data_IF_784674049041
#
_entry.id   IF_784674049041
#
_cell.length_a   1.000
_cell.length_b   1.000
_cell.length_c   1.000
_cell.angle_alpha   90.00
_cell.angle_beta   90.00
_cell.angle_gamma   90.00
#
_symmetry.space_group_name_H-M   'P 1'
#
loop_
_entity.id
_entity.type
_entity.pdbx_description
1 polymer ?
#
# COMPACT_ATOMS: atom_id res chain seq x y z
N UNK A 1 -2.31 40.10 1.78
CA UNK A 1 -1.00 40.43 1.26
C UNK A 1 0.01 38.98 1.39
N UNK A 2 -0.42 37.88 1.75
CA UNK A 2 0.15 36.58 2.11
C UNK A 2 0.01 35.98 1.27
N UNK A 3 -0.89 35.34 -0.02
CA UNK A 3 -0.86 33.90 -0.75
C UNK A 3 -0.42 34.36 -1.70
N UNK A 4 0.12 35.26 -2.18
CA UNK A 4 0.72 35.69 -3.47
C UNK A 4 2.07 35.58 -3.20
N UNK A 5 2.95 36.08 -2.23
CA UNK A 5 4.52 35.71 -2.12
C UNK A 5 4.12 34.29 -1.34
N UNK A 6 4.10 33.45 -0.80
CA UNK A 6 3.69 32.01 -0.58
C UNK A 6 3.37 31.05 -1.68
N UNK A 7 3.21 31.40 -3.24
CA UNK A 7 3.54 30.99 -4.51
C UNK A 7 4.84 31.06 -4.60
N UNK A 8 5.24 32.30 -4.98
CA UNK A 8 7.14 32.24 -5.03
C UNK A 8 8.03 31.58 -4.39
N UNK A 9 7.58 30.82 -3.67
CA UNK A 9 8.88 30.22 -2.74
C UNK A 9 8.71 28.81 -2.95
N UNK A 10 7.51 28.25 -3.42
CA UNK A 10 7.05 26.83 -4.00
C UNK A 10 7.67 26.33 -5.33
N UNK A 11 8.52 25.61 -5.19
CA UNK A 11 9.05 25.09 -6.82
C UNK A 11 8.15 24.17 -7.68
N UNK A 12 8.03 25.18 -9.20
CA UNK A 12 6.59 24.44 -9.30
C UNK A 12 7.18 22.91 -9.93
N UNK A 13 6.27 21.78 -9.89
CA UNK A 13 6.05 20.94 -11.07
C UNK A 13 5.88 21.17 -11.92
N UNK A 14 6.74 20.86 -12.51
CA UNK A 14 6.82 20.94 -14.42
C UNK A 14 6.34 19.90 -15.09
N UNK A 15 5.75 19.71 -15.85
CA UNK A 15 5.66 18.38 -17.12
C UNK A 15 5.56 18.78 -17.90
N UNK A 16 6.24 18.07 -19.17
CA UNK A 16 6.66 18.34 -19.97
C UNK A 16 6.15 17.66 -21.53
N UNK A 17 4.85 17.82 -22.18
CA UNK A 17 4.01 16.88 -22.93
C UNK A 17 4.67 17.42 -24.49
N UNK A 18 4.76 16.38 -25.05
CA UNK A 18 4.88 16.29 -27.14
C UNK A 18 2.97 16.25 -27.58
N UNK A 19 3.32 17.30 -28.52
CA UNK A 19 1.89 17.58 -28.80
C UNK A 19 1.88 16.90 -30.21
N UNK A 20 2.51 17.16 -30.78
CA UNK A 20 3.15 16.96 -31.76
C UNK A 20 4.59 16.59 -32.52
N UNK A 21 5.34 16.02 -33.55
CA UNK A 21 6.51 15.24 -33.98
C UNK A 21 7.98 16.42 -33.41
N UNK A 22 7.47 17.55 -33.05
CA UNK A 22 8.51 18.88 -32.65
C UNK A 22 8.23 19.47 -31.74
N UNK A 23 7.06 19.83 -31.17
CA UNK A 23 6.89 20.59 -30.32
C UNK A 23 6.51 19.81 -29.11
N UNK A 24 7.22 20.30 -28.10
CA UNK A 24 6.82 19.91 -26.68
C UNK A 24 5.92 21.52 -25.85
N UNK A 25 5.17 21.30 -25.26
CA UNK A 25 4.19 21.89 -24.30
C UNK A 25 4.81 21.33 -23.10
N UNK A 26 4.98 22.44 -22.32
CA UNK A 26 5.22 22.47 -21.03
C UNK A 26 3.92 22.89 -20.06
N UNK A 27 3.92 22.38 -18.87
CA UNK A 27 2.56 22.49 -17.87
C UNK A 27 3.37 22.57 -16.61
N UNK A 28 3.34 24.10 -16.08
CA UNK A 28 3.94 24.36 -14.78
C UNK A 28 2.35 23.71 -13.69
N UNK A 29 2.30 23.52 -12.69
CA UNK A 29 1.52 23.56 -11.46
C UNK A 29 2.41 23.17 -9.98
N UNK A 30 2.33 25.03 -9.65
CA UNK A 30 2.29 24.57 -8.46
C UNK A 30 2.29 23.90 -7.66
N UNK A 31 2.83 23.50 -6.37
CA UNK A 31 2.87 22.38 -5.68
C UNK A 31 1.58 23.71 -4.29
N UNK A 32 1.01 22.54 -3.78
CA UNK A 32 -0.13 23.08 -2.82
C UNK A 32 0.79 23.43 -1.57
N UNK A 33 0.74 25.06 -1.06
CA UNK A 33 1.73 24.86 -0.09
C UNK A 33 1.37 24.66 1.28
N UNK A 34 2.65 23.84 2.42
CA UNK A 34 2.90 22.67 3.41
C UNK A 34 3.12 21.41 2.46
N UNK A 35 3.07 21.17 1.49
CA UNK A 35 2.68 19.65 0.74
C UNK A 35 4.28 19.14 1.08
N UNK A 36 5.56 20.09 1.33
CA UNK A 36 6.56 19.52 1.30
C UNK A 36 6.90 19.13 2.80
N UNK A 37 6.15 19.67 4.14
CA UNK A 37 5.80 19.07 5.51
C UNK A 37 5.13 17.68 5.03
N UNK A 38 4.25 18.41 4.79
CA UNK A 38 3.25 16.89 5.07
C UNK A 38 3.98 15.61 4.35
N UNK A 39 4.31 15.67 3.39
CA UNK A 39 5.60 14.60 2.78
C UNK A 39 6.65 14.25 3.15
N UNK A 40 7.35 14.97 4.53
CA UNK A 40 8.40 14.89 4.79
C UNK A 40 8.31 13.19 5.42
N UNK A 41 9.68 12.72 5.05
CA UNK A 41 9.36 11.23 5.68
C UNK A 41 10.33 11.18 7.09
N UNK A 42 9.47 10.69 8.02
CA UNK A 42 9.83 10.04 9.28
C UNK A 42 11.42 9.46 9.31
N UNK A 43 12.34 9.63 9.97
CA UNK A 43 13.56 9.30 10.40
C UNK A 43 13.72 8.00 10.29
N UNK A 44 12.81 6.79 10.52
CA UNK A 44 12.69 5.33 10.52
C UNK A 44 11.52 4.86 9.94
N UNK A 45 11.56 5.43 8.51
CA UNK A 45 10.52 5.10 7.46
C UNK A 45 11.03 5.03 6.21
N UNK A 46 11.00 3.95 5.03
CA UNK A 46 10.96 4.22 4.03
C UNK A 46 9.74 4.39 3.13
N UNK A 47 9.52 5.10 1.44
CA UNK A 47 8.89 5.14 1.07
C UNK A 47 8.90 3.92 0.15
N UNK A 48 7.90 3.81 0.15
CA UNK A 48 7.65 1.98 -0.54
C UNK A 48 7.27 2.70 -1.69
N UNK A 49 5.93 3.78 -2.08
CA UNK A 49 5.30 4.80 -2.55
C UNK A 49 4.99 5.46 -3.19
N UNK A 50 5.16 6.33 -3.85
CA UNK A 50 5.08 8.06 -3.83
C UNK A 50 3.93 8.57 -5.00
N UNK A 51 2.79 9.49 -4.84
CA UNK A 51 2.11 9.98 -5.64
C UNK A 51 2.58 11.45 -5.66
N UNK A 52 2.81 12.03 -6.69
CA UNK A 52 3.14 14.08 -6.99
C UNK A 52 2.35 14.13 -7.90
N UNK A 53 1.06 15.20 -7.26
CA UNK A 53 0.47 15.91 -8.13
C UNK A 53 -0.22 15.44 -10.23
N UNK A 54 -0.61 14.18 -9.01
CA UNK A 54 -1.01 12.92 -9.69
C UNK A 54 -2.83 13.71 -9.86
N UNK A 55 -3.21 13.52 -11.08
CA UNK A 55 -4.74 13.77 -11.90
C UNK A 55 -4.95 12.32 -12.45
N UNK A 56 -6.14 12.13 -12.18
CA UNK A 56 -6.49 11.26 -13.04
C UNK A 56 -8.35 11.27 -13.45
N UNK A 57 -8.11 11.47 -14.91
CA UNK A 57 -9.39 12.07 -15.70
C UNK A 57 -9.85 10.57 -16.69
N UNK A 58 -11.04 10.72 -16.94
CA UNK A 58 -11.74 9.77 -17.74
C UNK A 58 -12.31 10.40 -18.35
N UNK A 59 -12.45 10.04 -19.53
CA UNK A 59 -13.45 10.35 -21.09
C UNK A 59 -12.05 11.46 -21.63
N UNK A 60 -13.12 12.39 -22.80
CA UNK A 60 -12.01 13.45 -23.21
C UNK A 60 -13.09 14.32 -23.78
N UNK A 61 -12.30 15.61 -24.24
CA UNK A 61 -13.36 16.71 -24.87
C UNK A 61 -13.78 17.24 -23.65
N UNK A 62 -15.69 17.61 -24.41
CA UNK A 62 -16.37 18.41 -23.20
C UNK A 62 -16.82 17.49 -21.95
N UNK A 63 -16.93 16.28 -22.53
CA UNK A 63 -17.11 15.10 -21.25
C UNK A 63 -16.10 14.67 -20.42
N UNK A 64 -15.07 15.20 -20.45
CA UNK A 64 -14.08 14.86 -19.56
C UNK A 64 -14.14 15.17 -17.94
N UNK A 65 -14.18 14.06 -17.53
CA UNK A 65 -14.19 13.83 -15.78
C UNK A 65 -12.92 14.01 -15.20
N UNK A 66 -12.73 14.84 -13.90
CA UNK A 66 -11.29 14.99 -13.29
C UNK A 66 -11.57 14.11 -12.45
N UNK A 67 -11.46 12.73 -11.93
CA UNK A 67 -11.68 11.49 -10.92
C UNK A 67 -10.35 12.07 -9.63
N UNK A 68 -9.52 12.45 -10.27
CA UNK A 68 -8.85 12.49 -9.07
C UNK A 68 -7.63 13.88 -9.36
N UNK A 69 -7.74 14.80 -8.50
CA UNK A 69 -7.07 16.08 -8.48
C UNK A 69 -6.11 16.48 -7.96
N UNK A 70 -4.26 16.50 -8.46
CA UNK A 70 -3.59 16.69 -7.29
C UNK A 70 -3.01 16.00 -6.03
N UNK A 71 -3.22 14.56 -6.01
CA UNK A 71 -3.25 13.91 -4.99
C UNK A 71 -1.48 13.88 -5.12
N UNK A 72 -1.31 13.17 -3.74
CA UNK A 72 0.61 13.62 -3.18
C UNK A 72 0.24 12.91 -2.27
N UNK A 73 0.87 12.16 -2.00
CA UNK A 73 0.87 10.61 -1.10
C UNK A 73 1.66 10.20 -0.93
N UNK A 74 2.52 9.12 0.36
CA UNK A 74 3.69 8.87 0.31
C UNK A 74 2.75 7.31 0.98
N UNK A 75 3.42 6.12 0.96
CA UNK A 75 3.00 4.69 1.50
C UNK A 75 4.71 4.05 1.68
N UNK A 76 4.61 3.99 2.78
CA UNK A 76 5.92 3.34 3.60
C UNK A 76 6.16 2.12 3.56
N UNK A 77 6.93 1.51 3.61
CA UNK A 77 7.55 0.05 3.82
C UNK A 77 6.72 -0.90 5.31
N UNK A 78 5.69 -1.38 5.48
CA UNK A 78 5.05 -2.53 6.28
C UNK A 78 4.45 -1.69 6.97
N UNK A 79 3.79 -0.72 6.30
CA UNK A 79 2.52 0.47 6.75
C UNK A 79 1.32 -0.43 6.55
N UNK A 80 0.30 -0.09 7.06
CA UNK A 80 -1.11 -0.12 6.46
C UNK A 80 -1.82 1.60 6.50
N UNK A 81 -1.45 1.80 5.32
CA UNK A 81 -2.37 3.25 4.88
C UNK A 81 -3.56 3.31 4.46
N UNK A 82 -4.43 3.23 5.11
CA UNK A 82 -6.26 3.53 5.37
C UNK A 82 -6.74 4.84 4.49
N UNK A 83 -7.23 4.55 2.96
CA UNK A 83 -7.62 5.49 2.06
C UNK A 83 -9.07 5.53 2.32
N UNK A 84 -9.99 6.50 2.89
CA UNK A 84 -10.96 6.52 3.49
C UNK A 84 -12.02 8.08 2.46
N UNK A 85 -13.18 7.79 2.57
CA UNK A 85 -13.89 8.78 2.15
C UNK A 85 -15.12 7.80 1.59
N UNK A 86 -16.36 8.62 1.26
CA UNK A 86 -17.82 8.08 0.67
C UNK A 86 -17.43 7.08 -1.08
N UNK A 87 -18.49 6.81 -1.27
CA UNK A 87 -18.58 6.11 -2.63
C UNK A 87 -18.40 7.52 -3.87
N UNK A 88 -17.40 7.02 -4.97
CA UNK A 88 -17.33 8.11 -5.91
C UNK A 88 -16.21 9.40 -5.26
N UNK A 89 -15.73 9.05 -4.23
CA UNK A 89 -14.88 9.92 -4.06
C UNK A 89 -13.68 10.22 -4.70
N UNK A 90 -13.27 8.74 -5.44
CA UNK A 90 -11.96 8.28 -6.30
C UNK A 90 -10.77 7.53 -5.47
N UNK A 91 -11.02 6.89 -4.31
CA UNK A 91 -10.55 5.97 -4.04
C UNK A 91 -9.82 4.72 -4.78
N UNK A 92 -10.89 3.90 -5.35
CA UNK A 92 -10.62 2.94 -6.36
C UNK A 92 -9.97 3.14 -7.60
N UNK A 93 -10.10 5.07 -7.75
CA UNK A 93 -9.33 5.19 -8.87
C UNK A 93 -7.89 5.81 -8.75
N UNK A 94 -7.60 5.97 -7.20
CA UNK A 94 -6.15 5.47 -7.36
C UNK A 94 -5.75 4.53 -7.09
N UNK A 95 -6.54 3.45 -6.42
CA UNK A 95 -5.82 2.01 -6.45
C UNK A 95 -5.71 1.55 -7.61
N UNK A 96 -6.51 1.52 -8.67
CA UNK A 96 -6.41 1.06 -9.90
C UNK A 96 -5.11 1.70 -10.94
N UNK A 97 -4.79 2.97 -10.55
CA UNK A 97 -4.07 3.96 -11.46
C UNK A 97 -2.51 3.26 -10.64
N UNK A 98 -2.41 3.12 -9.32
CA UNK A 98 -1.36 2.78 -8.35
C UNK A 98 -0.84 0.83 -9.15
N UNK A 99 -1.99 0.58 -9.84
CA UNK A 99 -1.57 -1.38 -10.23
C UNK A 99 -1.59 -0.67 -11.39
N UNK A 100 -1.37 0.01 -12.21
CA UNK A 100 -1.64 0.84 -13.82
C UNK A 100 -2.79 0.26 -14.60
N UNK A 101 -3.75 -0.19 -14.38
CA UNK A 101 -4.96 -0.78 -14.87
C UNK A 101 -5.69 0.73 -15.51
N UNK A 102 -5.70 1.98 -14.55
CA UNK A 102 -5.95 3.56 -15.12
C UNK A 102 -5.15 4.35 -15.23
N UNK A 103 -5.12 4.85 -16.64
CA UNK A 103 -4.03 5.84 -16.74
C UNK A 103 -4.25 7.33 -15.99
N UNK A 104 -2.92 7.71 -15.44
CA UNK A 104 -3.13 8.95 -14.98
C UNK A 104 -2.82 10.49 -16.17
N UNK A 105 -3.29 11.54 -15.78
CA UNK A 105 -3.43 12.31 -16.88
C UNK A 105 -2.46 13.09 -16.34
N UNK A 106 -1.68 13.11 -15.45
CA UNK A 106 -0.57 14.29 -15.05
C UNK A 106 -0.20 13.78 -13.79
N UNK A 107 1.32 14.38 -13.79
CA UNK A 107 2.10 13.91 -12.30
C UNK A 107 2.88 12.96 -12.24
N UNK A 108 3.35 12.05 -11.08
CA UNK A 108 4.00 10.92 -11.25
C UNK A 108 3.98 10.22 -10.11
N UNK A 109 3.41 8.86 -10.15
CA UNK A 109 3.56 7.60 -9.34
C UNK A 109 4.69 6.55 -9.51
N UNK A 110 5.30 6.76 -8.47
CA UNK A 110 6.48 5.68 -8.04
C UNK A 110 6.53 4.58 -7.17
N UNK A 111 6.35 3.73 -7.53
CA UNK A 111 6.86 2.10 -6.86
C UNK A 111 8.17 1.92 -6.56
N UNK A 112 8.49 1.72 -5.70
CA UNK A 112 10.71 1.32 -5.50
C UNK A 112 10.74 1.83 -6.27
N UNK A 113 11.81 1.75 -7.05
CA UNK A 113 12.86 2.35 -7.95
C UNK A 113 12.26 2.69 -9.47
N UNK A 114 11.04 2.21 -9.57
CA UNK A 114 10.37 2.47 -10.81
C UNK A 114 8.66 3.71 -10.87
N UNK A 115 9.05 4.82 -11.70
CA UNK A 115 8.39 5.68 -12.57
C UNK A 115 7.29 5.09 -13.23
N UNK A 116 5.94 4.72 -12.83
CA UNK A 116 5.25 4.52 -13.62
C UNK A 116 5.08 4.98 -15.09
N UNK A 117 4.66 4.98 -16.17
CA UNK A 117 4.19 5.29 -17.70
C UNK A 117 2.26 5.96 -17.17
N UNK A 118 2.31 7.20 -17.82
CA UNK A 118 0.95 7.99 -17.93
C UNK A 118 -0.04 6.66 -17.94
N UNK A 119 0.42 6.11 -19.19
CA UNK A 119 -0.36 4.55 -19.45
C UNK A 119 0.30 3.82 -19.75
N UNK A 120 0.01 2.58 -19.07
CA UNK A 120 0.12 1.00 -19.62
C UNK A 120 -0.51 0.71 -20.63
N UNK A 121 -0.06 1.34 -21.50
CA UNK A 121 -0.56 0.49 -22.93
C UNK A 121 0.92 -0.24 -23.78
N UNK A 122 0.25 -1.56 -24.29
CA UNK A 122 2.06 -2.40 -25.18
C UNK A 122 1.94 -1.34 -26.45
N UNK A 123 0.89 -0.98 -26.81
CA UNK A 123 0.88 -0.59 -27.95
C UNK A 123 1.72 -0.98 -29.47
N UNK A 124 1.89 -0.06 -30.30
CA UNK A 124 3.27 0.13 -31.26
C UNK A 124 4.33 0.83 -30.92
N UNK A 125 5.37 -0.78 -29.69
CA UNK A 125 6.67 -0.19 -29.51
C UNK A 125 7.81 -1.71 -29.97
N UNK A 126 8.30 -1.03 -30.21
CA UNK A 126 9.50 -1.32 -30.86
C UNK A 126 11.43 -0.92 -29.78
N UNK A 127 12.31 -1.52 -29.98
CA UNK A 127 13.45 -1.85 -29.02
C UNK A 127 13.86 -1.27 -27.59
N UNK A 128 14.32 -0.32 -27.45
CA UNK A 128 14.28 0.27 -25.47
C UNK A 128 12.87 0.29 -24.98
N UNK A 129 12.09 0.79 -25.61
CA UNK A 129 11.04 1.56 -25.33
C UNK A 129 9.91 -0.38 -24.78
N UNK A 130 9.97 -0.99 -26.15
CA UNK A 130 9.34 -2.47 -25.20
C UNK A 130 10.26 -2.95 -24.33
N UNK A 131 11.64 -2.98 -24.24
CA UNK A 131 12.14 -3.59 -23.14
C UNK A 131 11.78 -2.80 -21.86
N UNK A 132 11.47 -1.38 -21.70
CA UNK A 132 11.42 -0.65 -20.63
C UNK A 132 9.83 -1.17 -20.47
N UNK A 133 8.80 -1.67 -21.26
CA UNK A 133 8.11 -1.90 -20.62
C UNK A 133 7.87 -3.03 -20.24
N UNK A 134 8.33 -4.10 -20.57
CA UNK A 134 8.10 -5.36 -20.11
C UNK A 134 8.93 -5.50 -19.00
N UNK A 135 9.84 -4.82 -18.48
CA UNK A 135 10.43 -4.62 -17.31
C UNK A 135 9.89 -4.26 -16.08
N UNK A 136 8.82 -3.14 -16.75
CA UNK A 136 7.59 -2.46 -15.44
C UNK A 136 6.53 -3.37 -15.20
N UNK A 137 6.05 -3.82 -16.41
CA UNK A 137 4.99 -5.03 -16.71
C UNK A 137 5.23 -5.96 -15.89
N UNK A 138 6.57 -6.95 -15.95
CA UNK A 138 7.16 -7.91 -14.94
C UNK A 138 6.69 -7.43 -13.50
N UNK A 139 7.59 -6.18 -13.50
CA UNK A 139 7.70 -5.50 -11.88
C UNK A 139 6.47 -5.61 -11.45
N UNK A 140 5.03 -5.03 -11.85
CA UNK A 140 4.33 -4.35 -11.60
C UNK A 140 3.60 -6.00 -11.37
N UNK A 141 3.37 -7.38 -12.37
CA UNK A 141 2.70 -8.20 -12.00
C UNK A 141 3.60 -8.95 -10.72
N UNK A 142 4.73 -9.09 -10.50
CA UNK A 142 5.61 -9.51 -9.22
C UNK A 142 5.59 -8.36 -8.20
N UNK A 143 5.27 -7.90 -8.09
CA UNK A 143 5.29 -6.89 -6.73
C UNK A 143 4.16 -6.03 -6.52
N UNK A 144 3.57 -5.97 -6.82
CA UNK A 144 2.25 -5.31 -6.61
C UNK A 144 0.73 -5.88 -7.31
N UNK A 145 -0.20 -5.78 -6.20
CA UNK A 145 -1.13 -7.14 -6.06
C UNK A 145 -2.32 -6.19 -5.64
N UNK A 146 -3.73 -6.65 -6.23
CA UNK A 146 -5.01 -5.92 -5.97
C UNK A 146 -5.83 -7.32 -5.33
N UNK A 147 -6.95 -6.61 -4.58
CA UNK A 147 -7.99 -7.32 -3.78
C UNK A 147 -9.08 -6.31 -4.41
N UNK A 148 -9.83 -6.62 -4.89
CA UNK A 148 -11.17 -6.32 -5.70
C UNK A 148 -12.45 -5.74 -4.69
N UNK A 149 -12.88 -5.17 -4.82
CA UNK A 149 -14.41 -5.18 -4.20
C UNK A 149 -15.41 -6.31 -4.12
N UNK A 150 -15.68 -6.99 -5.09
CA UNK A 150 -16.52 -8.08 -5.42
C UNK A 150 -15.58 -9.49 -5.32
N UNK A 151 -15.48 -10.10 -4.21
CA UNK A 151 -14.42 -11.19 -4.95
C UNK A 151 -15.35 -12.37 -5.95
N UNK A 152 -16.65 -12.49 -5.84
CA UNK A 152 -17.44 -13.40 -6.85
C UNK A 152 -17.07 -12.99 -8.40
N UNK A 153 -17.24 -11.39 -9.02
CA UNK A 153 -16.62 -11.12 -9.87
C UNK A 153 -15.45 -11.06 -10.47
N UNK A 154 -14.48 -11.37 -9.30
CA UNK A 154 -12.57 -11.18 -9.65
C UNK A 154 -12.68 -12.24 -9.96
N UNK A 155 -13.27 -13.83 -9.48
CA UNK A 155 -12.56 -15.53 -9.54
C UNK A 155 -13.42 -15.97 -10.67
N UNK A 156 -12.53 -16.62 -11.27
CA UNK A 156 -12.80 -17.51 -12.39
C UNK A 156 -13.74 -18.44 -11.98
N UNK A 157 -15.48 -18.95 -12.19
CA UNK A 157 -16.65 -19.79 -11.47
C UNK A 157 -15.87 -21.01 -12.42
N UNK A 158 -15.22 -21.12 -13.64
CA UNK A 158 -14.96 -22.61 -14.36
C UNK A 158 -14.07 -22.86 -13.63
N UNK A 159 -12.68 -22.43 -12.64
CA UNK A 159 -11.99 -22.78 -12.15
C UNK A 159 -11.79 -23.50 -10.92
N UNK A 160 -11.26 -24.16 -10.72
CA UNK A 160 -10.72 -24.84 -8.88
C UNK A 160 -10.27 -23.86 -8.22
N UNK A 161 -10.28 -23.79 -6.54
CA UNK A 161 -9.25 -22.82 -6.31
C UNK A 161 -8.07 -23.21 -6.27
N UNK A 162 -7.36 -24.19 -6.13
CA UNK A 162 -5.91 -24.70 -6.54
C UNK A 162 -5.40 -23.49 -8.01
N UNK A 163 -6.10 -23.93 -8.75
CA UNK A 163 -5.65 -23.08 -10.13
C UNK A 163 -5.70 -22.00 -9.85
N UNK A 164 -7.17 -20.83 -9.27
CA UNK A 164 -7.25 -20.00 -9.35
C UNK A 164 -6.26 -19.37 -8.30
N UNK A 165 -5.82 -19.76 -7.33
CA UNK A 165 -4.97 -19.11 -6.42
C UNK A 165 -3.32 -19.26 -6.74
N UNK A 166 -3.28 -20.43 -7.42
CA UNK A 166 -1.84 -20.98 -8.33
C UNK A 166 -1.53 -20.03 -9.56
N UNK A 167 -2.65 -19.14 -10.11
CA UNK A 167 -2.43 -18.70 -11.64
C UNK A 167 -1.67 -17.55 -11.37
N UNK A 168 -1.27 -17.06 -10.76
CA UNK A 168 0.37 -15.83 -10.46
C UNK A 168 1.54 -16.76 -10.96
N UNK A 169 1.59 -17.66 -10.02
CA UNK A 169 2.70 -18.40 -9.53
C UNK A 169 3.27 -19.21 -11.20
N UNK A 170 1.93 -19.54 -11.46
CA UNK A 170 2.34 -20.42 -13.33
C UNK A 170 2.27 -19.75 -14.28
N UNK A 171 1.75 -18.24 -13.79
CA UNK A 171 1.89 -17.65 -15.19
C UNK A 171 3.52 -17.03 -15.05
N UNK A 172 4.12 -16.59 -13.65
CA UNK A 172 5.20 -16.10 -13.42
C UNK A 172 6.34 -17.29 -13.68
N UNK A 173 6.39 -18.37 -13.10
CA UNK A 173 7.20 -19.32 -12.84
C UNK A 173 8.57 -18.89 -11.60
N UNK A 174 7.95 -18.26 -10.77
CA UNK A 174 8.89 -18.02 -9.66
C UNK A 174 8.27 -18.79 -8.38
N UNK A 175 7.43 -20.08 -8.28
CA UNK A 175 6.98 -20.56 -6.94
C UNK A 175 8.36 -21.05 -6.11
N UNK A 176 9.37 -22.06 -6.66
CA UNK A 176 10.72 -22.05 -5.95
C UNK A 176 11.33 -21.14 -5.67
N UNK A 177 10.83 -19.88 -6.43
CA UNK A 177 12.31 -18.86 -6.00
C UNK A 177 11.78 -18.17 -4.63
N UNK A 178 10.10 -18.13 -4.41
CA UNK A 178 9.00 -17.67 -3.59
C UNK A 178 9.17 -18.92 -2.31
N UNK A 179 8.74 -20.11 -2.55
CA UNK A 179 9.25 -20.95 -1.38
C UNK A 179 10.62 -20.76 -0.93
N UNK A 180 11.77 -20.74 -1.53
CA UNK A 180 13.26 -20.48 -0.69
C UNK A 180 13.13 -19.60 0.48
N UNK A 181 12.65 -18.34 -0.36
CA UNK A 181 12.78 -17.34 -0.10
C UNK A 181 11.47 -17.04 1.53
N UNK A 182 10.45 -17.99 1.39
CA UNK A 182 10.18 -17.62 2.78
C UNK A 182 10.76 -18.46 3.37
N UNK A 183 11.54 -19.73 3.59
CA UNK A 183 12.26 -20.50 4.72
C UNK A 183 13.53 -19.79 4.56
N UNK A 184 13.94 -19.35 3.83
CA UNK A 184 15.11 -18.29 4.22
C UNK A 184 14.78 -17.03 4.97
N UNK A 185 13.52 -16.82 5.39
CA UNK A 185 13.33 -15.55 6.10
C UNK A 185 12.75 -15.72 7.43
N UNK A 186 11.98 -17.03 7.52
CA UNK A 186 11.49 -18.10 8.70
C UNK A 186 12.70 -18.30 9.69
N UNK A 187 13.98 -18.91 8.93
CA UNK A 187 15.45 -18.88 9.44
C UNK A 187 15.69 -17.95 9.92
N UNK A 188 15.99 -16.45 9.37
CA UNK A 188 16.37 -15.03 9.58
C UNK A 188 15.26 -14.86 10.50
N UNK A 189 14.78 -14.93 10.62
CA UNK A 189 13.55 -14.38 11.70
C UNK A 189 13.60 -15.16 13.40
N UNK A 190 13.91 -16.52 12.87
CA UNK A 190 14.11 -17.74 13.91
C UNK A 190 15.63 -16.74 14.66
N UNK A 191 16.79 -16.82 14.11
CA UNK A 191 17.65 -16.26 14.26
C UNK A 191 17.85 -15.03 15.12
N UNK A 192 17.16 -14.14 15.05
CA UNK A 192 16.64 -12.34 15.07
C UNK A 192 16.06 -13.09 16.50
N UNK A 193 15.29 -13.32 17.26
CA UNK A 193 14.08 -13.56 18.00
C UNK A 193 15.14 -14.26 19.12
N UNK A 194 15.52 -15.47 18.75
CA UNK A 194 16.05 -16.53 19.63
C UNK A 194 17.52 -16.30 20.18
N UNK A 195 18.53 -15.36 19.73
CA UNK A 195 19.96 -14.92 19.69
C UNK A 195 20.18 -13.83 19.28
N UNK A 196 19.81 -13.10 18.49
CA UNK A 196 19.85 -11.63 18.17
C UNK A 196 19.21 -10.62 18.98
N UNK A 197 18.02 -10.89 19.58
CA UNK A 197 17.23 -9.93 20.58
C UNK A 197 17.60 -9.76 21.82
N UNK A 198 18.64 -10.41 22.18
CA UNK A 198 19.42 -10.39 23.70
C UNK A 198 19.55 -9.11 23.83
N UNK A 199 19.38 -8.89 25.22
CA UNK A 199 19.84 -7.33 25.34
C UNK A 199 21.27 -6.71 25.48
N UNK A 200 22.10 -7.31 25.09
CA UNK A 200 23.54 -7.25 24.42
C UNK A 200 24.06 -6.04 23.61
N UNK A 201 24.59 -4.78 24.15
CA UNK A 201 24.62 -3.60 22.92
C UNK A 201 25.46 -3.96 22.33
N UNK A 202 26.56 -5.01 21.87
CA UNK A 202 27.44 -5.13 20.80
C UNK A 202 26.46 -5.87 20.08
N UNK A 203 25.99 -6.76 19.85
CA UNK A 203 25.41 -7.59 19.07
C UNK A 203 24.17 -6.77 18.36
N UNK A 204 23.57 -6.14 19.33
CA UNK A 204 22.60 -4.71 18.90
C UNK A 204 23.19 -4.06 17.55
N UNK A 205 24.11 -3.41 18.05
CA UNK A 205 25.06 -2.59 17.35
C UNK A 205 25.84 -3.13 15.65
N UNK A 206 25.67 -4.42 16.38
CA UNK A 206 26.81 -5.39 15.23
C UNK A 206 25.75 -5.48 13.51
N UNK A 207 24.26 -6.15 14.59
CA UNK A 207 23.09 -6.92 13.66
C UNK A 207 22.04 -5.75 13.26
N UNK A 208 21.74 -5.16 13.63
CA UNK A 208 20.39 -4.26 13.98
C UNK A 208 20.57 -2.95 12.97
N UNK A 209 19.87 -2.77 12.26
CA UNK A 209 20.12 -1.11 11.40
C UNK A 209 20.45 -1.29 10.49
N UNK A 210 21.99 -0.83 10.19
CA UNK A 210 23.17 -0.55 8.89
C UNK A 210 23.40 -2.21 8.11
N UNK A 211 23.29 -3.26 9.40
CA UNK A 211 23.64 -4.35 8.77
C UNK A 211 23.11 -5.43 8.44
N UNK A 212 21.47 -5.42 9.10
CA UNK A 212 19.95 -5.31 8.67
C UNK A 212 19.60 -5.14 7.50
N UNK A 213 19.53 -4.01 6.98
CA UNK A 213 19.27 -3.23 5.51
C UNK A 213 20.23 -3.45 4.72
N UNK A 214 21.27 -3.94 4.49
CA UNK A 214 22.08 -4.08 3.91
C UNK A 214 21.95 -5.76 3.37
N UNK A 215 21.81 -6.91 4.35
CA UNK A 215 21.27 -7.96 4.59
C UNK A 215 19.84 -8.18 3.37
N UNK A 216 18.70 -7.28 3.93
CA UNK A 216 17.32 -7.36 3.35
C UNK A 216 17.53 -6.92 2.15
N UNK A 217 18.73 -5.64 1.85
CA UNK A 217 18.92 -5.81 0.01
C UNK A 217 19.53 -6.68 -0.50
N UNK A 218 20.53 -7.68 -0.20
CA UNK A 218 21.21 -8.78 -0.84
C UNK A 218 20.39 -9.74 -0.81
N UNK A 219 18.86 -10.22 0.02
CA UNK A 219 18.08 -11.32 -0.23
C UNK A 219 17.58 -10.95 -1.49
N UNK A 220 16.59 -9.34 -1.76
CA UNK A 220 16.02 -8.76 -2.05
C UNK A 220 16.06 -8.95 -3.98
N UNK A 221 17.80 -9.30 -3.98
CA UNK A 221 18.38 -9.18 -5.25
C UNK A 221 18.27 -10.32 -6.50
N UNK A 222 18.61 -11.56 -5.76
CA UNK A 222 18.27 -12.77 -6.52
C UNK A 222 18.73 -14.10 -5.78
N UNK A 223 18.30 -15.26 -5.99
CA UNK A 223 18.05 -16.54 -4.79
C UNK A 223 19.56 -17.03 -4.74
N UNK A 224 20.75 -16.11 -5.77
CA UNK A 224 22.12 -16.87 -5.58
C UNK A 224 22.83 -15.82 -4.59
N UNK A 225 22.77 -14.68 -4.95
CA UNK A 225 23.08 -13.36 -3.88
C UNK A 225 22.29 -13.13 -2.30
N UNK A 226 20.96 -13.72 -2.17
CA UNK A 226 20.48 -14.19 -1.07
C UNK A 226 20.91 -15.69 -0.24
N UNK A 227 21.34 -16.76 -1.14
CA UNK A 227 21.50 -17.79 -0.61
C UNK A 227 23.29 -17.31 -0.22
N UNK A 228 23.89 -16.56 -0.82
CA UNK A 228 25.09 -16.46 -0.35
C UNK A 228 25.34 -14.85 1.18
N UNK A 229 24.56 -14.27 0.81
CA UNK A 229 24.38 -13.21 2.09
C UNK A 229 23.52 -14.02 3.42
N UNK A 230 23.23 -15.10 3.70
CA UNK A 230 22.84 -15.49 4.39
C UNK A 230 23.59 -16.52 4.87
N UNK A 231 23.67 -17.54 3.63
CA UNK A 231 24.44 -19.12 4.39
C UNK A 231 26.06 -19.34 4.56
N UNK A 232 26.57 -18.31 3.85
CA UNK A 232 27.95 -17.98 4.18
C UNK A 232 28.34 -16.68 4.74
N UNK A 233 27.79 -15.56 4.35
CA UNK A 233 28.05 -14.02 4.78
C UNK A 233 27.25 -13.75 6.41
N UNK A 234 26.31 -14.29 6.61
CA UNK A 234 25.46 -13.96 7.98
C UNK A 234 26.22 -15.10 9.10
N UNK A 235 26.48 -16.32 8.42
CA UNK A 235 27.19 -17.53 8.72
C UNK A 235 28.53 -16.62 9.56
N UNK A 236 29.33 -16.40 8.84
CA UNK A 236 30.53 -15.98 9.17
C UNK A 236 30.20 -14.90 10.26
N UNK A 237 29.67 -13.52 9.62
CA UNK A 237 29.41 -12.62 10.47
C UNK A 237 29.16 -12.80 12.09
N UNK A 238 28.21 -13.85 12.47
CA UNK A 238 27.99 -14.81 14.03
C UNK A 238 29.03 -15.16 14.66
N UNK A 239 29.51 -15.98 13.89
CA UNK A 239 31.21 -16.73 14.10
C UNK A 239 32.28 -15.64 14.79
N UNK A 240 32.01 -14.35 14.29
CA UNK A 240 32.93 -13.19 15.32
C UNK A 240 32.22 -12.92 16.81
N UNK A 241 31.14 -13.89 17.06
CA UNK A 241 30.94 -13.37 18.39
C UNK A 241 30.96 -14.64 19.30
N UNK A 242 31.76 -15.35 20.01
CA UNK A 242 32.00 -16.52 20.83
C UNK A 242 30.57 -16.87 20.74
N UNK A 243 29.42 -16.11 21.56
CA UNK A 243 28.14 -16.19 22.02
C UNK A 243 27.13 -16.67 20.79
N UNK A 244 27.80 -16.13 19.86
CA UNK A 244 26.60 -16.68 18.94
C UNK A 244 26.70 -17.38 18.14
N UNK A 245 27.52 -19.00 18.40
CA UNK A 245 28.15 -20.05 17.85
C UNK A 245 27.05 -20.95 18.00
N UNK A 246 25.99 -20.64 18.39
CA UNK A 246 24.97 -21.66 18.82
C UNK A 246 24.21 -21.59 17.61
N UNK A 247 23.86 -19.95 17.22
CA UNK A 247 23.11 -19.96 15.94
C UNK A 247 23.75 -19.78 14.69
N UNK A 248 24.79 -20.02 14.39
CA UNK A 248 25.96 -20.17 12.63
C UNK A 248 25.68 -21.37 12.90
N UNK A 249 25.95 -22.15 14.22
CA UNK A 249 25.37 -24.06 13.89
C UNK A 249 23.83 -24.23 13.98
N UNK A 250 23.31 -23.63 14.00
CA UNK A 250 21.90 -23.62 13.29
C UNK A 250 21.67 -23.57 11.82
N UNK A 251 22.12 -21.92 11.71
CA UNK A 251 22.40 -21.84 10.57
C UNK A 251 22.58 -22.66 9.38
N UNK A 252 23.93 -22.66 9.56
CA UNK A 252 24.42 -24.35 8.80
C UNK A 252 23.85 -26.01 9.08
N UNK A 253 22.91 -26.12 9.53
CA UNK A 253 21.94 -27.07 9.86
C UNK A 253 20.83 -26.77 8.78
N UNK A 254 20.08 -25.73 8.99
CA UNK A 254 19.12 -24.62 8.12
C UNK A 254 19.81 -24.67 6.66
N UNK A 255 20.95 -24.47 6.32
CA UNK A 255 21.52 -24.83 4.69
C UNK A 255 21.85 -25.90 4.36
N UNK A 256 22.07 -27.15 5.05
CA UNK A 256 21.69 -28.34 4.83
C UNK A 256 19.86 -28.71 4.23
N UNK A 257 19.29 -28.10 5.16
CA UNK A 257 17.90 -28.76 5.15
C UNK A 257 17.63 -28.19 3.69
N UNK A 258 17.88 -26.55 3.77
CA UNK A 258 17.31 -25.99 2.55
C UNK A 258 18.17 -25.89 1.06
N UNK A 259 19.05 -27.00 1.03
CA UNK A 259 19.83 -27.45 -0.01
C UNK A 259 19.06 -28.56 -1.05
N UNK A 260 18.80 -29.31 0.20
CA UNK A 260 17.85 -30.43 0.15
C UNK A 260 16.51 -30.24 -0.35
N UNK A 261 15.70 -29.02 -0.06
CA UNK A 261 14.17 -28.37 -0.42
C UNK A 261 14.57 -27.45 -1.60
N UNK A 262 15.71 -27.26 -2.11
CA UNK A 262 15.85 -27.27 -3.52
C UNK A 262 16.08 -27.90 -4.22
N UNK A 263 16.28 -28.89 -4.08
CA UNK A 263 15.81 -30.13 -5.38
C UNK A 263 14.70 -30.65 -5.50
N UNK A 264 13.81 -29.38 -5.09
CA UNK A 264 11.65 -29.97 -5.13
C UNK A 264 12.13 -29.16 -6.54
N UNK A 265 10.44 -29.49 -7.57
CA UNK A 265 10.40 -28.95 -8.78
C UNK A 265 9.53 -27.59 -8.41
N UNK A 266 9.41 -27.04 -9.55
CA UNK A 266 8.61 -25.95 -9.46
C UNK A 266 6.89 -26.47 -9.47
N UNK A 267 6.61 -27.15 -9.44
CA UNK A 267 5.45 -28.06 -9.20
C UNK A 267 5.15 -28.18 -7.75
N UNK A 268 5.90 -28.68 -7.42
CA UNK A 268 5.69 -28.83 -6.10
C UNK A 268 6.41 -28.22 -4.76
N UNK A 269 6.66 -27.23 -5.39
CA UNK A 269 7.01 -25.82 -4.45
C UNK A 269 5.84 -25.12 -4.48
N UNK A 270 5.16 -24.93 -6.42
CA UNK A 270 3.54 -24.16 -6.47
C UNK A 270 2.74 -25.05 -5.06
N UNK A 271 2.58 -26.02 -5.36
CA UNK A 271 1.42 -26.68 -4.63
C UNK A 271 1.34 -26.69 -2.92
N UNK A 272 2.69 -26.75 -2.32
CA UNK A 272 3.05 -26.47 -0.88
C UNK A 272 2.76 -24.81 -1.08
N UNK A 273 3.29 -23.81 -1.19
CA UNK A 273 2.82 -22.26 -0.89
C UNK A 273 1.43 -22.42 -1.10
N UNK A 274 0.13 -22.71 -2.36
CA UNK A 274 -1.05 -22.79 -2.37
C UNK A 274 -1.34 -23.37 -1.23
N UNK A 275 -1.30 -24.70 -0.46
CA UNK A 275 -1.98 -25.31 1.06
C UNK A 275 -1.76 -23.44 1.98
N UNK A 276 -0.17 -23.78 1.88
CA UNK A 276 -0.02 -22.66 3.12
C UNK A 276 -0.82 -21.53 3.04
N UNK A 277 -0.77 -20.75 2.13
CA UNK A 277 -2.03 -19.94 1.72
C UNK A 277 -2.72 -19.81 2.46
N UNK A 278 -3.39 -20.43 1.87
CA UNK A 278 -4.99 -21.02 2.20
C UNK A 278 -5.24 -21.34 3.49
N UNK A 279 -4.15 -22.43 4.12
CA UNK A 279 -4.43 -22.49 5.88
C UNK A 279 -3.96 -21.30 6.26
N UNK A 280 -3.10 -20.18 5.83
CA UNK A 280 -3.15 -18.99 6.48
C UNK A 280 -4.66 -18.01 6.92
N UNK A 281 -5.21 -18.29 5.91
CA UNK A 281 -6.85 -17.89 5.62
C UNK A 281 -7.81 -18.89 6.38
N UNK A 282 -7.02 -19.37 6.92
CA UNK A 282 -8.49 -20.83 7.81
C UNK A 282 -9.34 -21.51 6.55
N UNK A 283 -8.78 -21.68 5.19
CA UNK A 283 -9.32 -22.28 4.30
C UNK A 283 -8.35 -23.78 4.86
N UNK A 284 -8.60 -25.24 4.47
CA UNK A 284 -8.49 -26.42 4.90
C UNK A 284 -8.20 -26.89 3.33
N UNK A 285 -7.34 -28.14 3.49
CA UNK A 285 -6.51 -28.84 1.95
C UNK A 285 -8.51 -29.21 1.04
N UNK A 286 -9.28 -29.44 1.39
CA UNK A 286 -10.59 -30.07 0.72
C UNK A 286 -11.09 -29.01 0.25
N UNK A 287 -10.76 -27.57 0.03
CA UNK A 287 -11.31 -26.52 -0.94
C UNK A 287 -10.63 -27.08 -1.59
N UNK A 288 -9.39 -27.09 -1.94
CA UNK A 288 -8.70 -27.18 -3.32
C UNK A 288 -9.13 -27.63 -4.59
N UNK A 289 -10.00 -28.58 -4.88
CA UNK A 289 -10.54 -28.89 -6.14
C UNK A 289 -12.18 -28.31 -6.10
N UNK A 290 -12.58 -27.58 -5.43
CA UNK A 290 -13.82 -27.06 -5.23
C UNK A 290 -14.11 -26.01 -6.21
N UNK A 291 -15.28 -24.89 -6.75
CA UNK A 291 -15.19 -24.03 -7.42
C UNK A 291 -15.80 -22.93 -6.86
N UNK A 292 -15.00 -21.82 -6.88
CA UNK A 292 -16.06 -20.60 -6.02
C UNK A 292 -17.30 -20.17 -5.77
N UNK A 293 -18.02 -20.86 -6.76
CA UNK A 293 -19.73 -20.82 -6.67
C UNK A 293 -20.18 -21.79 -5.33
N UNK A 294 -19.38 -22.34 -4.91
CA UNK A 294 -19.93 -23.33 -3.83
C UNK A 294 -18.98 -22.66 -2.43
N UNK A 295 -18.57 -21.47 -2.41
CA UNK A 295 -18.55 -20.77 -1.38
C UNK A 295 -18.95 -19.50 -1.35
N UNK A 296 -19.08 -19.52 0.39
CA UNK A 296 -19.87 -18.46 0.83
C UNK A 296 -19.03 -17.12 0.48
N UNK A 297 -19.38 -16.10 0.42
CA UNK A 297 -19.08 -14.61 -0.18
C UNK A 297 -17.83 -14.29 0.94
N UNK A 298 -17.62 -14.75 2.49
CA UNK A 298 -16.62 -14.54 3.52
C UNK A 298 -14.84 -15.43 2.66
N UNK A 299 -15.30 -16.88 2.69
CA UNK A 299 -15.05 -17.84 2.00
C UNK A 299 -14.29 -17.32 0.41
N UNK A 300 -15.17 -16.85 -0.09
CA UNK A 300 -14.42 -16.20 -2.06
C UNK A 300 -13.82 -15.15 -1.41
N UNK A 301 -13.85 -14.36 -0.96
CA UNK A 301 -12.89 -13.37 -0.16
C UNK A 301 -11.83 -13.90 0.42
N UNK A 302 -11.60 -14.88 1.36
CA UNK A 302 -10.01 -15.22 1.87
C UNK A 302 -9.72 -16.15 0.42
N UNK A 303 -10.26 -16.98 -0.37
CA UNK A 303 -9.13 -16.94 -1.96
C UNK A 303 -9.17 -15.78 -2.55
N UNK A 304 -9.57 -15.12 -2.95
CA UNK A 304 -9.12 -13.61 -3.22
C UNK A 304 -8.22 -13.04 -2.77
N UNK A 305 -8.25 -13.01 -1.21
CA UNK A 305 -6.65 -12.87 -0.53
C UNK A 305 -5.85 -13.84 -0.48
N UNK A 306 -5.81 -15.13 -0.61
CA UNK A 306 -5.13 -15.46 -1.09
C UNK A 306 -4.30 -15.80 -2.53
N UNK A 307 -5.06 -15.65 -3.30
CA UNK A 307 -4.51 -15.40 -4.87
C UNK A 307 -3.66 -14.24 -4.82
N UNK A 308 -4.26 -13.27 -4.38
CA UNK A 308 -2.77 -11.79 -4.43
C UNK A 308 -2.24 -12.28 -3.62
N UNK A 309 -1.60 -12.39 -2.10
CA UNK A 309 -0.85 -13.11 -1.10
C UNK A 309 0.09 -14.04 -1.36
N UNK A 310 -0.10 -15.23 -2.41
CA UNK A 310 0.53 -16.15 -2.54
C UNK A 310 2.17 -15.80 -3.00
N UNK A 311 1.88 -14.22 -4.21
CA UNK A 311 2.83 -13.92 -5.05
C UNK A 311 3.73 -13.23 -4.15
N UNK A 312 4.01 -13.01 -2.74
CA UNK A 312 4.64 -12.35 -1.70
C UNK A 312 4.53 -10.61 -2.68
N UNK A 313 3.87 -9.84 -2.67
CA UNK A 313 3.88 -8.84 -2.97
C UNK A 313 4.24 -7.57 -2.17
N UNK A 314 5.21 -6.36 -2.71
CA UNK A 314 5.50 -5.50 -1.93
C UNK A 314 4.30 -4.23 -1.66
N UNK A 315 3.50 -3.98 -2.16
CA UNK A 315 2.76 -3.66 -1.98
C UNK A 315 1.60 -4.05 -2.58
N UNK A 316 0.05 -4.53 -1.52
CA UNK A 316 -1.41 -4.74 -1.39
C UNK A 316 -2.59 -3.59 -1.81
N UNK A 317 -2.78 -3.56 -2.68
CA UNK A 317 -4.07 -2.81 -3.15
C UNK A 317 -5.08 -3.37 -2.22
N UNK A 318 -6.28 -3.53 -1.09
CA UNK A 318 -7.22 -3.59 -1.14
C UNK A 318 -8.68 -2.67 -0.99
N UNK A 319 -8.91 -3.02 -1.97
CA UNK A 319 -9.98 -2.17 -2.51
C UNK A 319 -11.26 -2.26 -1.87
N UNK A 320 -12.05 -1.61 -1.31
CA UNK A 320 -13.39 -2.33 0.04
C UNK A 320 -13.36 -3.86 0.17
N UNK A 321 -12.24 -4.71 0.50
CA UNK A 321 -12.09 -5.78 1.05
C UNK A 321 -13.01 -6.26 1.34
N UNK A 322 -14.31 -5.60 1.99
CA UNK A 322 -15.11 -5.69 3.61
C UNK A 322 -16.79 -5.54 2.87
N UNK A 323 -16.88 -4.69 1.91
CA UNK A 323 -18.21 -3.83 2.21
C UNK A 323 -19.44 -4.55 2.20
N UNK A 324 -19.29 -6.20 1.32
CA UNK A 324 -20.47 -6.82 1.00
C UNK A 324 -20.59 -8.10 2.06
N UNK A 325 -19.99 -7.79 3.24
CA UNK A 325 -19.70 -8.96 4.41
C UNK A 325 -20.36 -8.42 5.37
N UNK A 326 -20.82 -9.86 6.34
CA UNK A 326 -21.61 -9.28 7.67
C UNK A 326 -20.53 -8.97 8.73
N UNK A 327 -20.87 -7.85 9.42
CA UNK A 327 -19.84 -7.07 10.87
C UNK A 327 -18.68 -8.58 11.31
N UNK A 328 -19.12 -9.80 11.83
CA UNK A 328 -18.32 -10.75 12.05
C UNK A 328 -17.79 -11.04 11.30
N UNK A 329 -18.27 -11.30 10.05
CA UNK A 329 -17.23 -11.60 8.87
C UNK A 329 -16.08 -10.93 8.26
N UNK A 330 -16.73 -9.39 8.38
CA UNK A 330 -15.40 -8.29 8.26
C UNK A 330 -14.36 -8.26 9.06
N UNK A 331 -14.35 -8.17 10.52
CA UNK A 331 -13.65 -8.87 11.74
C UNK A 331 -12.88 -9.99 11.58
N UNK A 332 -13.16 -10.91 11.31
CA UNK A 332 -12.70 -12.13 10.86
C UNK A 332 -11.49 -11.54 9.42
N UNK A 333 -11.95 -11.00 8.09
CA UNK A 333 -10.79 -10.26 7.07
C UNK A 333 -9.89 -9.42 7.87
N UNK A 334 -10.10 -8.75 8.53
CA UNK A 334 -9.28 -7.75 9.10
C UNK A 334 -7.90 -8.46 9.97
N UNK A 335 -8.84 -9.63 10.82
CA UNK A 335 -7.62 -10.43 11.26
C UNK A 335 -7.06 -11.05 10.58
N UNK A 336 -7.27 -11.43 9.46
CA UNK A 336 -6.53 -12.02 8.45
C UNK A 336 -5.48 -11.19 7.95
N UNK A 337 -6.00 -10.15 7.55
CA UNK A 337 -4.60 -8.87 6.83
C UNK A 337 -3.66 -8.98 7.93
N UNK A 338 -4.40 -8.34 9.45
CA UNK A 338 -2.77 -8.04 10.29
C UNK A 338 -2.37 -9.61 10.78
N UNK A 339 -2.34 -10.49 10.44
CA UNK A 339 -2.03 -11.60 10.92
C UNK A 339 -0.72 -12.04 9.37
N UNK A 340 -1.22 -11.50 8.36
CA UNK A 340 -0.47 -11.29 7.15
C UNK A 340 0.65 -10.00 6.79
N UNK A 341 0.31 -9.05 7.46
CA UNK A 341 0.93 -8.30 7.60
C UNK A 341 1.88 -8.64 8.76
N UNK A 342 1.69 -9.18 9.78
CA UNK A 342 2.78 -9.71 10.48
C UNK A 342 3.84 -10.86 10.13
N UNK A 343 3.03 -11.72 9.05
CA UNK A 343 3.84 -12.91 8.89
C UNK A 343 4.91 -12.59 7.72
N UNK A 344 4.07 -11.37 6.75
CA UNK A 344 4.56 -11.28 5.49
C UNK A 344 5.21 -9.55 5.30
N UNK A 345 5.18 -8.55 6.31
CA UNK A 345 5.87 -8.03 6.39
C UNK A 345 5.25 -6.87 5.33
N UNK A 346 4.15 -6.65 4.92
CA UNK A 346 3.43 -6.59 3.63
C UNK A 346 3.27 -5.21 3.82
N UNK A 347 3.09 -4.55 2.76
CA UNK A 347 2.18 -2.94 2.93
C UNK A 347 1.15 -3.11 2.07
N UNK A 348 0.08 -2.41 2.68
CA UNK A 348 -1.20 -2.63 2.44
C UNK A 348 -1.18 -0.62 1.62
N UNK A 349 -2.25 -0.75 1.07
CA UNK A 349 -3.07 0.86 0.88
C UNK A 349 -4.47 0.20 1.00
N UNK A 350 -5.16 0.28 2.15
CA UNK A 350 -6.08 -0.33 2.28
C UNK A 350 -7.14 1.04 2.12
N UNK A 351 -8.25 0.53 1.19
CA UNK A 351 -9.24 1.30 0.41
C UNK A 351 -10.86 1.06 1.23
N UNK A 352 -11.75 1.72 2.31
CA UNK A 352 -12.58 1.60 3.03
C UNK A 352 -13.50 2.94 2.69
N UNK A 353 -14.23 2.81 3.21
CA UNK A 353 -15.82 4.07 2.97
C UNK A 353 -16.29 3.89 4.59
N UNK A 354 -15.78 3.25 5.59
CA UNK A 354 -16.33 3.30 7.07
C UNK A 354 -14.55 3.57 7.66
N UNK A 355 -14.52 4.44 8.45
CA UNK A 355 -13.22 4.47 9.46
C UNK A 355 -13.34 3.99 10.28
N UNK A 356 -14.00 2.91 11.12
CA UNK A 356 -14.07 2.22 12.33
C UNK A 356 -13.19 1.07 11.78
N UNK A 357 -13.54 0.59 10.83
CA UNK A 357 -13.21 -0.94 10.37
C UNK A 357 -11.57 -0.50 9.38
N UNK A 358 -11.24 0.68 9.04
CA UNK A 358 -9.96 1.13 8.98
C UNK A 358 -8.89 1.70 10.15
N UNK A 359 -9.77 1.67 10.89
CA UNK A 359 -9.02 1.98 12.65
C UNK A 359 -8.43 0.84 13.33
N UNK A 360 -8.80 -0.56 12.98
CA UNK A 360 -8.75 -2.28 13.33
C UNK A 360 -7.05 -2.00 12.84
N UNK A 361 -6.96 -1.65 11.24
CA UNK A 361 -5.56 -2.50 10.46
C UNK A 361 -4.68 -1.39 9.89
N UNK A 362 -5.05 -0.01 10.10
CA UNK A 362 -4.50 0.87 9.91
C UNK A 362 -3.36 1.36 10.62
N UNK A 363 -2.23 1.79 9.89
CA UNK A 363 -1.13 3.14 11.14
C UNK A 363 -1.24 4.40 10.92
N UNK A 364 -1.71 4.77 9.66
CA UNK A 364 -2.22 6.04 9.07
C UNK A 364 -3.11 5.81 8.43
N UNK A 365 -3.99 7.29 8.14
CA UNK A 365 -5.41 7.31 7.70
C UNK A 365 -5.29 8.65 6.61
N UNK A 366 -5.52 8.36 5.62
CA UNK A 366 -5.42 9.75 4.30
C UNK A 366 -7.43 9.94 3.71
N UNK A 367 -7.55 10.41 4.13
CA UNK A 367 -9.23 11.16 4.12
C UNK A 367 -9.68 11.95 2.74
N UNK A 368 -10.12 11.19 1.84
CA UNK A 368 -10.37 11.91 0.41
C UNK A 368 -11.62 12.22 0.24
N UNK A 369 -12.14 13.34 -0.63
CA UNK A 369 -13.37 13.64 -0.64
C UNK A 369 -13.45 14.40 -2.36
N UNK A 370 -14.24 13.85 -3.16
CA UNK A 370 -14.72 14.61 -4.62
C UNK A 370 -13.20 14.44 -4.97
N UNK A 371 -12.16 13.64 -5.31
CA UNK A 371 -11.09 13.84 -6.15
C UNK A 371 -9.73 14.01 -5.64
N UNK A 372 -10.07 14.79 -4.12
CA UNK A 372 -8.62 15.55 -3.71
C UNK A 372 -8.98 15.07 -1.84
N UNK A 373 -7.50 14.57 -1.62
CA UNK A 373 -7.35 15.07 -0.48
C UNK A 373 -7.39 15.66 0.35
N UNK A 374 -8.14 15.80 1.70
CA UNK A 374 -8.27 16.60 3.16
C UNK A 374 -7.50 16.63 4.07
N UNK A 375 -7.54 15.11 4.81
CA UNK A 375 -6.88 14.85 6.13
C UNK A 375 -6.23 13.47 5.79
N UNK A 376 -4.91 14.26 6.60
CA UNK A 376 -3.68 13.01 7.00
C UNK A 376 -3.31 12.82 8.08
N UNK A 377 -2.87 11.57 8.52
CA UNK A 377 -2.43 11.39 9.93
C UNK A 377 -2.07 10.36 10.74
N UNK A 378 -1.92 10.12 11.54
CA UNK A 378 -1.68 8.59 11.97
C UNK A 378 -3.06 8.10 12.73
N UNK A 379 -3.54 7.04 12.29
CA UNK A 379 -4.60 6.74 12.79
C UNK A 379 -5.56 7.31 14.12
N UNK A 380 -4.84 6.95 14.84
CA UNK A 380 -4.98 7.33 16.29
C UNK A 380 -4.96 8.81 16.67
N UNK A 381 -4.65 9.87 15.58
CA UNK A 381 -4.89 11.34 15.81
C UNK A 381 -6.36 11.28 14.86
N UNK A 382 -6.36 11.08 13.84
CA UNK A 382 -7.13 11.46 13.44
C UNK A 382 -8.94 10.72 14.27
N UNK A 383 -8.48 9.77 14.61
CA UNK A 383 -9.89 9.03 14.64
C UNK A 383 -10.42 9.98 16.45
N UNK A 384 -9.00 9.94 16.99
CA UNK A 384 -9.25 11.04 18.52
C UNK A 384 -9.51 12.59 18.45
N UNK A 385 -8.69 13.36 17.26
CA UNK A 385 -8.99 15.08 16.49
C UNK A 385 -9.28 14.91 15.34
N UNK A 386 -10.23 14.64 14.71
CA UNK A 386 -10.99 15.25 13.56
C UNK A 386 -11.43 16.18 13.31
N UNK A 387 -10.01 17.34 12.66
CA UNK A 387 -10.62 18.59 12.32
C UNK A 387 -11.52 19.15 10.96
N UNK A 388 -10.89 18.09 10.20
CA UNK A 388 -11.80 18.79 8.73
C UNK A 388 -13.29 17.76 8.54
N UNK A 389 -14.20 18.96 8.48
CA UNK A 389 -15.71 18.96 8.64
C UNK A 389 -16.12 17.77 7.72
N UNK A 390 -15.73 17.21 6.99
CA UNK A 390 -15.78 15.90 6.48
C UNK A 390 -15.36 14.69 7.13
N UNK A 391 -14.12 14.69 7.61
CA UNK A 391 -13.73 13.81 8.43
C UNK A 391 -14.60 13.54 9.45
N UNK A 392 -14.72 14.14 10.32
CA UNK A 392 -15.77 14.51 11.10
C UNK A 392 -17.16 13.83 10.86
N UNK A 393 -17.93 14.60 9.91
CA UNK A 393 -19.28 13.80 9.51
C UNK A 393 -18.67 12.09 8.79
N UNK A 394 -18.12 11.96 8.67
CA UNK A 394 -17.70 10.41 8.32
C UNK A 394 -17.38 9.93 9.70
N UNK A 395 -17.14 9.86 10.85
CA UNK A 395 -17.00 9.62 12.12
C UNK A 395 -18.39 9.92 13.09
N UNK A 396 -19.07 10.77 12.52
CA UNK A 396 -20.30 10.86 13.29
C UNK A 396 -21.43 10.03 12.55
N UNK A 397 -21.60 9.62 11.33
CA UNK A 397 -22.49 8.91 10.84
C UNK A 397 -22.46 7.69 11.06
N UNK A 398 -21.53 7.28 11.82
CA UNK A 398 -21.18 6.03 12.31
C UNK A 398 -21.55 5.88 14.23
N UNK A 399 -22.99 4.87 14.22
CA UNK A 399 -23.40 4.90 15.40
C UNK A 399 -22.95 4.79 16.08
N UNK A 400 -22.93 5.17 17.04
CA UNK A 400 -21.97 4.83 18.49
C UNK A 400 -23.20 4.88 19.68
N UNK A 401 -22.40 4.14 20.45
CA UNK A 401 -23.46 4.21 22.04
C UNK A 401 -23.72 5.17 22.79
N UNK A 402 -22.53 6.31 22.46
CA UNK A 402 -23.09 7.62 23.30
C UNK A 402 -23.35 8.84 22.40
N UNK A 403 -24.26 9.42 22.29
CA UNK A 403 -24.55 10.50 21.81
C UNK A 403 -23.56 11.86 22.12
N UNK A 404 -22.86 12.39 21.24
CA UNK A 404 -22.36 13.38 21.54
C UNK A 404 -22.91 14.98 20.87
N UNK A 405 -23.04 16.00 21.68
CA UNK A 405 -23.80 17.34 21.08
C UNK A 405 -22.18 17.67 20.26
N UNK A 406 -22.88 18.40 18.92
CA UNK A 406 -21.87 18.62 18.19
C UNK A 406 -21.48 17.68 16.95
N UNK A 407 -22.89 16.79 16.74
CA UNK A 407 -22.62 15.24 15.70
C UNK A 407 -23.29 16.05 14.26
N UNK A 408 -22.26 16.00 13.35
CA UNK A 408 -22.62 15.84 11.97
C UNK A 408 -22.74 14.80 11.14
N UNK A 409 -23.99 14.09 11.84
CA UNK A 409 -25.39 13.03 11.23
C UNK A 409 -25.62 13.80 10.33
N UNK A 410 -25.52 13.61 8.76
CA UNK A 410 -26.39 13.59 7.54
C UNK A 410 -25.88 15.19 7.19
N UNK A 411 -24.08 15.69 7.76
CA UNK A 411 -23.97 16.84 7.15
C UNK A 411 -23.02 16.39 5.36
N UNK A 412 -23.44 16.80 4.65
CA UNK A 412 -22.86 16.53 3.15
C UNK A 412 -22.39 17.75 3.36
N UNK A 413 -20.76 17.18 2.85
CA UNK A 413 -20.00 18.29 2.42
C UNK A 413 -19.67 18.66 1.49
N UNK A 414 -19.92 19.95 0.85
CA UNK A 414 -19.51 20.53 -0.29
C UNK A 414 -18.32 21.41 -0.58
N UNK A 415 -17.19 21.53 -1.46
CA UNK A 415 -16.19 22.26 -0.84
C UNK A 415 -16.33 23.54 -1.75
N UNK A 416 -17.63 23.69 -2.41
CA UNK A 416 -18.19 24.99 -2.14
C UNK A 416 -18.75 26.13 -1.00
N UNK A 417 -18.40 25.75 0.01
CA UNK A 417 -19.01 26.10 1.22
C UNK A 417 -18.07 27.19 1.73
N UNK A 418 -16.80 26.29 1.30
CA UNK A 418 -15.55 27.55 1.66
C UNK A 418 -15.35 29.10 1.25
N UNK A 419 -16.12 28.97 -0.01
CA UNK A 419 -15.91 30.20 -1.29
C UNK A 419 -14.51 30.78 -1.16
N UNK A 420 -13.71 29.21 -1.84
CA UNK A 420 -12.19 29.52 -1.90
C UNK A 420 -11.89 30.44 -3.39
N UNK A 421 -11.46 31.32 -3.46
CA UNK A 421 -11.14 32.06 -4.43
C UNK A 421 -9.64 32.39 -4.57
N UNK A 422 -8.90 33.49 -5.58
CA UNK A 422 -7.34 33.26 -5.52
C UNK A 422 -6.54 33.76 -4.58
N UNK A 423 -6.69 34.71 -3.78
CA UNK A 423 -6.29 35.27 -2.70
C UNK A 423 -6.54 34.30 -1.35
N UNK A 424 -7.68 33.35 -1.03
CA UNK A 424 -8.02 32.57 -0.28
C UNK A 424 -8.00 31.13 -0.68
N UNK A 425 -6.94 30.40 -1.09
CA UNK A 425 -6.74 29.12 -1.38
C UNK A 425 -6.64 28.38 0.19
N UNK A 426 -7.32 27.10 -0.05
CA UNK A 426 -6.65 25.90 1.23
C UNK A 426 -5.37 25.55 1.03
N UNK A 427 -4.74 25.46 2.06
CA UNK A 427 -2.75 25.06 2.15
C UNK A 427 -3.20 23.35 2.98
N UNK A 428 -1.71 23.44 3.07
CA UNK A 428 -1.92 21.95 4.26
C UNK A 428 -1.11 22.56 5.19
N UNK A 429 -1.58 22.18 6.04
CA UNK A 429 -1.47 23.01 7.59
C UNK A 429 -1.05 22.00 8.48
N UNK A 430 -0.12 22.13 9.20
CA UNK A 430 0.17 21.11 10.17
C UNK A 430 -0.29 21.67 11.77
N UNK A 431 -1.07 20.22 12.11
CA UNK A 431 -1.69 20.70 13.20
C UNK A 431 -0.84 19.73 13.86
N UNK A 432 -0.01 18.72 13.94
CA UNK A 432 0.97 18.07 14.96
C UNK A 432 2.14 17.47 13.73
N UNK A 433 3.04 17.21 14.60
CA UNK A 433 4.18 16.09 13.98
C UNK A 433 3.18 14.94 12.75
N UNK A 434 2.07 14.48 13.19
CA UNK A 434 1.23 13.44 13.11
C UNK A 434 0.39 13.80 12.18
N UNK A 435 0.06 14.74 11.74
CA UNK A 435 -1.84 15.42 11.31
C UNK A 435 -1.34 16.76 10.81
N UNK A 436 -2.41 16.57 9.30
CA UNK A 436 -2.07 18.02 8.76
C UNK A 436 -4.03 17.99 7.79
N UNK A 437 -4.30 18.45 7.80
CA UNK A 437 -5.27 19.15 7.35
C UNK A 437 -5.15 20.10 6.37
N UNK A 438 -6.07 20.00 4.86
CA UNK A 438 -6.28 20.94 3.84
C UNK A 438 -7.02 22.11 4.36
N UNK A 439 -6.79 23.14 4.96
CA UNK A 439 -7.60 24.38 5.30
C UNK A 439 -6.84 25.82 4.95
N UNK A 440 -7.76 26.92 5.09
CA UNK A 440 -7.40 28.27 5.13
C UNK A 440 -6.55 28.82 6.93
N UNK A 441 -6.12 29.40 7.12
CA UNK A 441 -5.64 29.71 8.65
C UNK A 441 -6.67 29.94 9.39
N UNK A 442 -8.17 30.74 8.80
CA UNK A 442 -9.23 30.68 9.24
C UNK A 442 -9.94 29.52 9.43
N UNK A 443 -10.25 28.80 8.76
CA UNK A 443 -10.86 27.57 8.82
C UNK A 443 -10.29 26.67 9.89
N UNK A 444 -8.81 26.69 9.74
CA UNK A 444 -8.14 25.67 10.78
C UNK A 444 -8.18 26.01 12.61
N UNK A 445 -8.62 27.74 12.79
CA UNK A 445 -8.67 28.02 13.79
C UNK A 445 -10.31 27.93 14.18
N UNK A 446 -11.10 28.06 13.00
CA UNK A 446 -12.58 27.87 13.71
C UNK A 446 -12.81 26.24 14.03
N UNK A 447 -11.99 25.67 13.15
CA UNK A 447 -12.36 24.02 13.31
C UNK A 447 -11.80 23.11 14.59
N UNK A 448 -10.65 23.73 15.01
CA UNK A 448 -10.00 23.71 16.19
C UNK A 448 -10.98 23.86 17.66
N UNK A 449 -11.95 24.69 17.16
CA UNK A 449 -12.92 25.23 18.51
C UNK A 449 -14.52 25.03 18.63
N UNK A 450 -14.29 23.95 17.14
CA UNK A 450 -15.59 22.98 17.28
C UNK A 450 -16.21 24.05 16.19
N UNK A 451 -16.02 24.93 15.60
CA UNK A 451 -17.12 25.69 15.02
C UNK A 451 -16.84 25.52 13.06
N UNK A 452 -18.16 24.80 12.83
CA UNK A 452 -18.47 24.48 11.68
C UNK A 452 -18.99 25.21 10.88
N UNK A 453 -18.86 25.29 9.60
CA UNK A 453 -19.97 26.44 8.54
C UNK A 453 -21.23 25.21 8.27
N UNK A 454 -22.56 25.36 8.54
CA UNK A 454 -23.85 24.99 7.76
C UNK A 454 -23.51 24.68 6.50
N UNK A 455 -24.00 23.59 6.12
CA UNK A 455 -23.46 22.80 4.70
C UNK A 455 -25.03 24.11 3.99
#
# INVERSE_FOLDING_TARGET
MSTVENKKDSKPYIEVKKKLLFFKKRYARFNTPGIEEMLKVPENKEVLASLRNVDITYGVGSKAFRAVVDMNLNIYTGEVLGLVGESGSGKSTIGRAIIGLVPHSFGKINILDKTLPQKMTRGFKFGKALKEYKEIEKFMVNKVQMIFQDPANSLNPHVNVESIVSEGLTNLKNAKEIYLYNIDQDVIKHVYEQWLDQNDPQIKKAFYGGYEHKLEELINKDEITAYDAIYHGFINKLKEFNQLNEAAAYLTKEQEKRNELNKLSEVDCKKILVRNILASVGLDESVLKRYPLEFSGGQQQRIGISRAVVLRPRLLIADEPISALDVSIQAQVVNIFNDLKRKFNLTILFIAHDLRMVEYISDRIAVMNKGRLLEVGTTQEIMKNPLHPYTKSLLDAVPSIAGHKGSLIGYKYDPSIHGYDYNNQPVWQKVNDNHFVLATDQELADWKQGKYQEA
#
